data_IF_023834935457
#
_entry.id   IF_023834935457
#
_cell.length_a   1.000
_cell.length_b   1.000
_cell.length_c   1.000
_cell.angle_alpha   90.00
_cell.angle_beta   90.00
_cell.angle_gamma   90.00
#
_symmetry.space_group_name_H-M   'P 1'
#
loop_
_entity.id
_entity.type
_entity.pdbx_description
1 polymer ?
#
# COMPACT_ATOMS: atom_id res chain seq x y z
N UNK A 1 11.90 -5.51 -7.75
CA UNK A 1 11.80 -3.77 -6.69
C UNK A 1 12.89 -3.54 -7.06
N UNK A 2 13.66 -2.47 -7.46
CA UNK A 2 14.59 -1.61 -6.30
C UNK A 2 14.92 -0.02 -7.52
N UNK A 3 14.73 -0.57 -8.79
CA UNK A 3 15.38 0.66 -9.84
C UNK A 3 13.28 1.05 -10.21
N UNK A 4 13.73 2.33 -9.74
CA UNK A 4 12.19 3.13 -10.10
C UNK A 4 11.18 3.05 -9.53
N UNK A 5 11.40 2.68 -8.19
CA UNK A 5 9.90 2.16 -7.89
C UNK A 5 10.46 3.06 -5.92
N UNK A 6 9.07 3.30 -5.27
CA UNK A 6 9.13 3.56 -3.86
C UNK A 6 8.55 2.71 -2.96
N UNK A 7 9.12 2.33 -1.93
CA UNK A 7 8.48 1.05 -0.94
C UNK A 7 7.86 1.74 0.14
N UNK A 8 6.92 1.62 0.31
CA UNK A 8 6.22 2.24 1.62
C UNK A 8 5.45 0.88 2.91
N UNK A 9 5.74 1.38 3.89
CA UNK A 9 5.33 0.10 4.53
C UNK A 9 4.62 0.64 5.73
N UNK A 10 3.05 -0.33 6.36
CA UNK A 10 2.97 0.22 7.16
C UNK A 10 2.95 -1.01 8.27
N UNK A 11 3.49 -0.54 9.60
CA UNK A 11 3.50 -1.64 10.77
C UNK A 11 2.50 -2.52 10.94
N UNK A 12 2.25 -3.33 10.83
CA UNK A 12 1.75 -4.75 11.29
C UNK A 12 1.40 -5.60 9.74
N UNK A 13 -0.09 -6.11 9.78
CA UNK A 13 0.12 -6.83 8.79
C UNK A 13 -0.33 -8.65 9.11
N UNK A 14 -0.36 -8.81 10.22
CA UNK A 14 -0.06 -10.35 10.90
C UNK A 14 -1.35 -10.20 12.18
N UNK A 15 -1.70 -10.93 12.85
CA UNK A 15 -2.43 -11.15 13.71
C UNK A 15 -1.14 -11.79 14.52
N UNK A 16 -1.83 -12.30 15.90
CA UNK A 16 -1.15 -12.86 17.14
C UNK A 16 -0.39 -14.39 16.89
N UNK A 17 -1.45 -15.25 15.69
CA UNK A 17 -1.00 -16.34 15.00
C UNK A 17 -0.15 -16.32 13.86
N UNK A 18 0.69 -15.09 13.33
CA UNK A 18 1.65 -14.57 12.27
C UNK A 18 0.37 -14.85 11.30
N UNK A 19 -0.82 -14.65 11.21
CA UNK A 19 -1.44 -15.12 9.92
C UNK A 19 -1.72 -13.66 9.08
N UNK A 20 -1.77 -13.56 8.24
CA UNK A 20 -2.04 -12.23 7.25
C UNK A 20 -3.08 -11.51 7.72
N UNK A 21 -3.52 -10.77 8.52
CA UNK A 21 -4.62 -9.68 8.75
C UNK A 21 -4.24 -8.18 8.36
N UNK A 22 -5.61 -7.42 7.56
CA UNK A 22 -5.29 -6.31 7.58
C UNK A 22 -5.42 -5.23 9.12
N UNK A 23 -4.83 -5.13 9.80
CA UNK A 23 -5.19 -4.85 11.14
C UNK A 23 -4.48 -3.52 11.49
N UNK A 24 -3.90 -2.85 10.18
CA UNK A 24 -3.71 -1.14 10.02
C UNK A 24 -4.39 -0.20 10.90
N UNK A 25 -4.54 0.54 11.51
CA UNK A 25 -5.22 1.90 11.81
C UNK A 25 -5.31 2.65 10.95
N UNK A 26 -6.82 3.69 11.48
CA UNK A 26 -7.16 4.33 10.40
C UNK A 26 -6.41 6.15 10.23
N UNK A 27 -5.77 6.04 11.79
CA UNK A 27 -4.70 7.21 11.38
C UNK A 27 -3.65 6.44 10.49
N UNK A 28 -3.25 5.61 10.13
CA UNK A 28 -1.95 4.69 9.21
C UNK A 28 -2.52 5.11 7.76
N UNK A 29 -3.46 4.49 7.84
CA UNK A 29 -4.21 5.07 6.59
C UNK A 29 -4.26 5.85 6.38
N UNK A 30 -4.56 7.63 7.00
CA UNK A 30 -5.01 8.46 6.73
C UNK A 30 -3.63 9.27 6.27
N UNK A 31 -2.55 8.91 7.20
CA UNK A 31 -1.04 9.34 6.81
C UNK A 31 -0.47 8.62 5.78
N UNK A 32 -1.06 7.62 4.98
CA UNK A 32 -0.47 6.75 3.72
C UNK A 32 -0.78 7.76 2.98
N UNK A 33 -2.19 7.69 3.42
CA UNK A 33 -3.02 8.64 1.94
C UNK A 33 -2.53 9.72 1.52
N UNK A 34 -2.08 10.57 2.51
CA UNK A 34 -1.56 11.81 2.14
C UNK A 34 -0.47 11.40 1.61
N UNK A 35 0.70 11.22 2.12
CA UNK A 35 1.82 10.84 1.50
C UNK A 35 1.86 10.68 -0.04
N UNK A 36 0.58 9.30 -0.19
CA UNK A 36 0.70 8.97 -1.59
C UNK A 36 0.30 10.07 -2.75
N UNK A 37 -0.59 10.65 -1.89
CA UNK A 37 -1.32 12.10 -2.71
C UNK A 37 -0.26 13.29 -2.99
N UNK A 38 1.06 13.42 -2.32
CA UNK A 38 2.07 14.44 -2.28
C UNK A 38 3.11 13.70 -3.10
N UNK A 39 3.07 12.50 -3.40
CA UNK A 39 4.04 11.75 -4.19
C UNK A 39 3.45 11.59 -5.64
N UNK A 40 2.38 11.77 -5.72
CA UNK A 40 1.38 11.78 -7.10
C UNK A 40 1.62 13.00 -7.87
N UNK A 41 1.44 13.79 -6.81
CA UNK A 41 1.50 15.62 -7.44
C UNK A 41 3.18 15.55 -8.15
N UNK A 42 3.86 14.78 -6.97
CA UNK A 42 5.56 15.00 -7.68
C UNK A 42 6.12 13.67 -8.81
N UNK A 43 5.43 12.66 -8.75
CA UNK A 43 5.79 12.22 -10.00
C UNK A 43 3.90 11.43 -10.47
N UNK A 44 3.58 12.25 -11.40
CA UNK A 44 2.31 12.03 -11.91
C UNK A 44 1.92 10.44 -12.66
N UNK A 45 2.91 9.96 -13.23
CA UNK A 45 2.97 8.79 -13.98
C UNK A 45 3.36 7.44 -12.99
N UNK A 46 3.53 7.58 -12.02
CA UNK A 46 3.73 6.85 -10.84
C UNK A 46 2.85 5.89 -10.60
N UNK A 47 2.86 4.58 -10.92
CA UNK A 47 1.44 3.58 -10.08
C UNK A 47 1.53 3.67 -8.88
N UNK A 48 0.58 3.37 -8.40
CA UNK A 48 0.02 2.90 -6.95
C UNK A 48 -0.13 2.07 -6.93
N UNK A 49 0.79 0.66 -6.16
CA UNK A 49 0.01 -1.00 -6.35
C UNK A 49 0.93 -1.62 -5.19
N UNK A 50 -0.27 -2.37 -4.47
CA UNK A 50 0.45 -3.44 -3.38
C UNK A 50 1.51 -4.39 -3.56
N UNK A 51 2.51 -4.80 -3.20
CA UNK A 51 3.62 -5.85 -3.06
C UNK A 51 2.82 -6.85 -4.08
N UNK A 52 1.62 -7.35 -3.46
CA UNK A 52 1.38 -8.67 -3.95
C UNK A 52 0.71 -7.89 -5.74
N UNK A 53 0.61 -6.66 -6.14
CA UNK A 53 0.38 -6.44 -7.23
C UNK A 53 1.09 -6.43 -8.13
N UNK A 54 2.59 -7.06 -8.27
CA UNK A 54 3.76 -6.61 -8.62
C UNK A 54 3.87 -8.08 -9.83
N UNK A 55 4.37 -8.11 -10.70
CA UNK A 55 4.48 -9.18 -11.77
C UNK A 55 5.48 -10.13 -10.84
N UNK A 56 5.28 -11.90 -10.67
CA UNK A 56 6.16 -12.65 -10.01
C UNK A 56 5.97 -12.20 -8.79
N UNK A 57 4.94 -11.39 -8.00
CA UNK A 57 5.00 -11.91 -6.28
C UNK A 57 3.94 -12.50 -5.91
N UNK A 58 4.56 -14.02 -5.45
CA UNK A 58 3.49 -14.35 -4.76
C UNK A 58 3.31 -14.27 -3.51
N UNK A 59 2.87 -12.95 -2.57
CA UNK A 59 2.86 -12.37 -1.08
C UNK A 59 2.01 -12.02 -1.22
N UNK A 60 1.19 -12.36 0.34
CA UNK A 60 0.03 -11.61 0.90
C UNK A 60 0.19 -9.93 1.26
N UNK A 61 1.07 -9.33 1.50
CA UNK A 61 1.61 -8.22 1.73
C UNK A 61 1.06 -7.00 0.40
N UNK A 62 -0.01 -6.03 0.94
CA UNK A 62 -0.02 -5.42 2.08
C UNK A 62 -1.54 -6.53 2.88
N UNK A 63 -1.40 -7.65 2.74
CA UNK A 63 -2.98 -7.51 3.26
C UNK A 63 -4.70 -6.86 3.34
N UNK A 64 -4.42 -6.11 2.03
CA UNK A 64 -5.50 -5.68 1.71
C UNK A 64 -5.72 -5.23 0.41
N UNK A 65 -6.46 -5.11 -0.36
CA UNK A 65 -6.42 -4.44 -1.81
C UNK A 65 -6.46 -2.91 -2.16
N UNK A 66 -5.20 -2.80 -2.50
CA UNK A 66 -4.75 -1.10 -2.68
C UNK A 66 -5.37 -0.35 -3.67
N UNK A 67 -5.43 -1.13 -4.91
CA UNK A 67 -6.18 -0.41 -6.10
C UNK A 67 -7.37 -0.22 -5.56
N UNK A 68 -8.30 -1.00 -4.94
CA UNK A 68 -9.94 -0.77 -4.56
C UNK A 68 -9.36 0.12 -3.22
N UNK A 69 -8.52 0.31 -2.50
CA UNK A 69 -8.82 1.11 -1.46
C UNK A 69 -8.36 2.63 -1.67
N UNK A 70 -7.06 2.48 -2.92
CA UNK A 70 -6.89 3.76 -3.34
C UNK A 70 -7.96 4.62 -4.37
N UNK A 71 -8.38 3.97 -4.97
CA UNK A 71 -9.83 4.14 -5.92
C UNK A 71 -11.07 4.66 -5.44
N UNK A 72 -11.60 4.26 -3.92
CA UNK A 72 -12.29 4.59 -3.30
C UNK A 72 -11.79 5.63 -2.26
N UNK A 73 -11.22 6.19 -2.73
CA UNK A 73 -10.42 7.87 -1.63
C UNK A 73 -10.43 8.80 -2.91
N UNK A 74 -10.58 8.56 -4.09
CA UNK A 74 -10.69 9.51 -4.96
C UNK A 74 -12.10 10.06 -4.87
N UNK A 75 -12.55 11.00 -4.41
CA UNK A 75 -13.76 11.96 -4.80
C UNK A 75 -13.30 12.83 -5.61
#
# INVERSE_FOLDING_TARGET
MNKGSLGIWLVGGVDDLNEPKNNFTKNQFEAMYRLLNQLKEKYPDAKILGHRDLPNVQKRCPCFDVMRWWSSKKT
#
